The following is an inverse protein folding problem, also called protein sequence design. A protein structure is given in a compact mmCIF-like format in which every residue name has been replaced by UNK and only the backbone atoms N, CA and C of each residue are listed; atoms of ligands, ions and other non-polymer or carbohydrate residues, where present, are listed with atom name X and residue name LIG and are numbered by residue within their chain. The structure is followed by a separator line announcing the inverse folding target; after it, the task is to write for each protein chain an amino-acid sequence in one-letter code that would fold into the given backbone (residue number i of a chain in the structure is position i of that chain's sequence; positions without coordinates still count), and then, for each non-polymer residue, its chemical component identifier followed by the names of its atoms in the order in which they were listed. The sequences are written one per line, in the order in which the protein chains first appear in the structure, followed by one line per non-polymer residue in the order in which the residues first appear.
data_IF_764702507118
#
_entry.id   IF_764702507118
#
_cell.length_a   1.000
_cell.length_b   1.000
_cell.length_c   1.000
_cell.angle_alpha   90.00
_cell.angle_beta   90.00
_cell.angle_gamma   90.00
#
_symmetry.space_group_name_H-M   'P 1'
#
loop_
_entity.id
_entity.type
_entity.pdbx_description
1 polymer ?
#
# COMPACT_ATOMS: atom_id res chain seq x y z
N UNK A 1 -19.38 -21.92 -22.55
CA UNK A 1 -20.04 -21.40 -23.97
C UNK A 1 -18.65 -20.46 -24.42
N UNK A 2 -17.67 -20.90 -25.78
CA UNK A 2 -16.42 -20.52 -25.79
C UNK A 2 -16.48 -19.51 -27.32
N UNK A 3 -16.28 -18.41 -27.12
CA UNK A 3 -15.99 -17.45 -28.61
C UNK A 3 -15.22 -17.14 -29.02
N UNK A 4 -14.88 -17.82 -30.41
CA UNK A 4 -13.78 -17.87 -31.30
C UNK A 4 -13.68 -16.66 -31.95
N UNK A 5 -13.00 -16.25 -31.76
CA UNK A 5 -12.51 -14.69 -32.56
C UNK A 5 -11.61 -14.84 -33.49
N UNK A 6 -11.96 -15.11 -35.18
CA UNK A 6 -11.07 -14.73 -35.78
C UNK A 6 -11.12 -13.59 -36.64
N UNK A 7 -9.35 -13.00 -36.38
CA UNK A 7 -9.34 -11.81 -36.83
C UNK A 7 -7.37 -11.74 -37.44
N UNK A 8 -7.21 -10.88 -37.96
CA UNK A 8 -6.50 -10.44 -38.69
C UNK A 8 -4.98 -9.84 -37.74
N UNK A 9 -4.15 -9.78 -37.59
CA UNK A 9 -3.05 -9.22 -36.30
C UNK A 9 -3.06 -7.56 -36.52
N UNK A 10 -4.00 -6.85 -37.20
CA UNK A 10 -4.16 -5.30 -37.36
C UNK A 10 -5.24 -5.27 -36.42
N UNK A 11 -6.43 -6.26 -36.40
CA UNK A 11 -7.31 -6.24 -35.67
C UNK A 11 -7.09 -6.81 -34.24
N UNK A 12 -6.13 -7.50 -33.93
CA UNK A 12 -5.37 -8.16 -32.85
C UNK A 12 -5.01 -6.65 -32.02
N UNK A 13 -4.00 -5.81 -32.71
CA UNK A 13 -3.45 -4.68 -31.86
C UNK A 13 -4.21 -4.06 -31.67
N UNK A 14 -5.69 -3.41 -32.47
CA UNK A 14 -6.76 -2.83 -32.28
C UNK A 14 -7.32 -3.47 -30.95
N UNK A 15 -7.69 -4.27 -30.94
CA UNK A 15 -8.50 -5.11 -29.62
C UNK A 15 -7.92 -4.62 -28.73
N UNK A 16 -6.37 -5.21 -28.52
CA UNK A 16 -5.40 -4.99 -27.43
C UNK A 16 -5.61 -3.32 -26.78
N UNK A 17 -5.57 -2.51 -27.58
CA UNK A 17 -5.58 -1.38 -27.55
C UNK A 17 -6.69 -0.53 -27.27
N UNK A 18 -8.65 -1.26 -27.67
CA UNK A 18 -9.44 -0.57 -26.75
C UNK A 18 -9.72 -1.96 -25.29
N UNK A 19 -9.54 -3.03 -25.35
CA UNK A 19 -9.43 -3.27 -24.69
C UNK A 19 -8.69 -2.79 -22.80
N UNK A 20 -7.16 -2.49 -23.58
CA UNK A 20 -6.73 -1.46 -22.52
C UNK A 20 -7.48 0.40 -22.90
N UNK A 21 -7.58 1.11 -23.50
CA UNK A 21 -8.16 2.04 -23.23
C UNK A 21 -9.63 1.62 -22.22
N UNK A 22 -10.44 0.57 -22.63
CA UNK A 22 -11.59 -0.47 -21.95
C UNK A 22 -11.06 -0.05 -20.12
N UNK A 23 -10.38 -0.82 -19.89
CA UNK A 23 -9.75 -1.10 -18.61
C UNK A 23 -9.04 -0.30 -17.94
N UNK A 24 -8.33 0.85 -19.09
CA UNK A 24 -7.94 1.73 -17.98
C UNK A 24 -9.52 2.84 -17.91
N UNK A 25 -10.37 3.04 -18.46
CA UNK A 25 -11.36 4.20 -18.01
C UNK A 25 -12.67 2.78 -17.20
N UNK A 26 -12.16 1.61 -17.52
CA UNK A 26 -13.12 1.35 -16.31
C UNK A 26 -12.51 0.62 -15.00
N UNK A 27 -11.49 1.37 -15.14
CA UNK A 27 -10.04 1.53 -14.08
C UNK A 27 -10.68 2.42 -13.26
N UNK A 28 -11.16 3.61 -14.05
CA UNK A 28 -11.77 5.05 -14.24
C UNK A 28 -13.31 4.81 -13.38
N UNK A 29 -13.28 3.47 -12.87
CA UNK A 29 -14.15 3.66 -11.86
C UNK A 29 -13.59 4.32 -10.91
N UNK A 30 -13.96 5.34 -10.35
CA UNK A 30 -13.20 6.61 -9.45
C UNK A 30 -14.32 5.91 -8.57
N UNK A 31 -13.77 4.87 -7.83
CA UNK A 31 -13.99 4.36 -6.48
C UNK A 31 -13.40 5.04 -5.74
N UNK A 32 -13.81 6.16 -5.53
CA UNK A 32 -13.18 7.55 -4.62
C UNK A 32 -13.37 6.80 -3.05
N UNK A 33 -12.18 5.44 -2.87
CA UNK A 33 -12.17 5.02 -1.48
C UNK A 33 -11.56 6.55 -0.86
N UNK A 34 -12.04 6.13 0.74
CA UNK A 34 -12.34 7.14 1.38
C UNK A 34 -10.84 7.05 1.89
N UNK A 35 -9.94 8.29 2.43
CA UNK A 35 -8.89 7.78 3.35
C UNK A 35 -8.82 7.02 4.67
N UNK A 36 -8.08 6.17 4.42
CA UNK A 36 -8.17 5.31 6.36
C UNK A 36 -8.39 6.21 6.76
N UNK A 37 -9.30 6.05 8.04
CA UNK A 37 -9.62 6.62 9.36
C UNK A 37 -8.05 5.93 9.96
N UNK A 38 -7.53 7.06 11.27
CA UNK A 38 -5.86 6.60 12.29
C UNK A 38 -6.27 5.22 12.57
N UNK A 39 -7.46 4.66 12.85
CA UNK A 39 -8.12 3.45 13.14
C UNK A 39 -7.64 2.50 12.84
N UNK A 40 -8.92 2.56 10.99
CA UNK A 40 -8.21 1.39 10.28
C UNK A 40 -6.12 1.75 9.78
N UNK A 41 -5.89 2.91 9.95
CA UNK A 41 -4.23 2.99 9.27
C UNK A 41 -3.39 1.70 10.54
N UNK A 42 -4.28 1.94 11.61
CA UNK A 42 -3.36 1.24 12.93
C UNK A 42 -3.59 -0.26 12.36
N UNK A 43 -4.86 -0.78 12.35
CA UNK A 43 -5.01 -2.24 11.96
C UNK A 43 -4.65 -2.86 10.49
N UNK A 44 -4.77 -1.65 10.01
CA UNK A 44 -4.17 -2.21 8.43
C UNK A 44 -2.46 -2.44 8.46
N UNK A 45 -1.52 -1.56 9.44
CA UNK A 45 -0.19 -1.71 9.58
C UNK A 45 0.18 -2.77 10.25
N UNK A 46 -0.95 -3.34 11.86
CA UNK A 46 -1.18 -4.36 12.46
C UNK A 46 -0.90 -5.25 11.23
N UNK A 47 -2.01 -5.79 10.85
CA UNK A 47 -1.99 -6.76 9.31
C UNK A 47 -0.57 -6.93 8.76
N UNK A 48 -0.09 -6.20 8.03
CA UNK A 48 1.07 -6.08 7.41
C UNK A 48 1.95 -6.45 8.08
N UNK A 49 2.31 -6.16 9.24
CA UNK A 49 3.11 -6.77 10.03
C UNK A 49 3.14 -7.82 10.69
N UNK A 50 2.19 -8.66 11.01
CA UNK A 50 1.80 -9.52 11.54
C UNK A 50 2.30 -10.62 10.44
N UNK A 51 2.01 -10.04 8.73
CA UNK A 51 2.30 -11.16 7.83
C UNK A 51 3.61 -11.15 7.62
N UNK A 52 4.39 -9.85 7.96
CA UNK A 52 6.24 -9.80 7.55
C UNK A 52 6.76 -10.04 8.68
N UNK A 53 6.49 -10.34 10.00
CA UNK A 53 7.00 -11.15 11.44
C UNK A 53 6.60 -12.19 11.85
N UNK A 54 7.72 -13.09 10.98
CA UNK A 54 7.36 -14.86 10.66
C UNK A 54 8.43 -14.95 12.31
N UNK A 55 8.50 -14.03 13.07
CA UNK A 55 8.94 -14.44 14.40
C UNK A 55 8.18 -14.29 15.74
N UNK A 56 8.10 -14.75 16.70
CA UNK A 56 7.12 -15.92 17.58
C UNK A 56 7.31 -14.32 18.62
N UNK A 57 8.51 -14.05 18.70
CA UNK A 57 8.91 -13.21 19.84
C UNK A 57 8.60 -11.63 19.53
N UNK A 58 8.10 -10.78 18.40
CA UNK A 58 8.47 -9.22 18.19
C UNK A 58 6.30 -9.27 18.25
N UNK A 59 5.86 -8.55 19.07
CA UNK A 59 4.67 -8.01 19.03
C UNK A 59 4.25 -6.77 17.98
N UNK A 60 3.88 -6.91 16.75
CA UNK A 60 3.50 -5.93 16.14
C UNK A 60 3.10 -4.39 16.44
N UNK A 61 2.87 -4.41 17.43
CA UNK A 61 2.13 -3.58 18.32
C UNK A 61 3.78 -2.18 19.06
N UNK A 62 4.73 -3.18 19.03
CA UNK A 62 5.89 -3.25 19.64
C UNK A 62 6.92 -2.26 18.85
N UNK A 63 6.52 -2.55 17.43
CA UNK A 63 7.43 -2.01 16.39
C UNK A 63 7.10 -0.44 15.80
N UNK A 64 5.56 -0.33 16.73
CA UNK A 64 4.77 1.20 16.13
C UNK A 64 4.20 1.37 16.86
N UNK A 65 4.84 2.11 17.62
CA UNK A 65 4.54 3.44 18.44
C UNK A 65 3.05 4.12 18.62
N UNK A 66 2.11 4.57 19.05
CA UNK A 66 1.33 5.17 18.73
C UNK A 66 1.46 6.61 18.05
N UNK A 67 2.67 7.28 18.92
CA UNK A 67 2.69 8.39 18.22
C UNK A 67 3.27 8.09 16.94
N UNK A 68 4.36 7.23 16.72
CA UNK A 68 4.88 7.03 15.32
C UNK A 68 3.67 6.87 14.53
N UNK A 69 2.88 6.29 14.93
CA UNK A 69 1.00 5.79 14.32
C UNK A 69 0.54 6.95 13.52
N UNK A 70 0.52 7.90 14.57
CA UNK A 70 -0.21 9.51 14.46
C UNK A 70 0.58 10.07 13.51
N UNK A 71 1.64 10.29 13.77
CA UNK A 71 2.89 11.09 12.52
C UNK A 71 2.47 10.56 11.49
N UNK A 72 2.58 8.91 11.15
CA UNK A 72 2.47 8.08 9.44
C UNK A 72 1.28 8.58 9.11
N UNK A 73 0.17 9.18 10.04
CA UNK A 73 -1.41 9.09 9.12
C UNK A 73 -1.73 10.47 8.95
N UNK A 74 -1.13 11.38 10.21
CA UNK A 74 -0.94 12.88 9.71
C UNK A 74 -0.18 13.32 8.13
N UNK A 75 0.93 12.53 7.96
CA UNK A 75 1.73 12.67 7.02
C UNK A 75 1.61 11.67 5.73
N UNK A 76 0.38 11.26 5.93
CA UNK A 76 -0.21 10.25 4.80
C UNK A 76 -1.49 10.78 4.47
N UNK A 77 -2.16 11.50 5.47
CA UNK A 77 -3.64 11.87 5.29
C UNK A 77 -4.69 10.68 5.46
N UNK A 78 -4.55 9.07 5.65
CA UNK A 78 -5.01 7.92 5.60
C UNK A 78 -4.54 7.83 4.16
N UNK A 79 -3.55 7.85 2.99
CA UNK A 79 -3.89 7.26 1.44
C UNK A 79 -2.98 5.90 1.56
N UNK A 80 -3.47 5.22 1.34
CA UNK A 80 -2.79 3.70 1.95
C UNK A 80 -1.24 3.94 0.99
N UNK A 81 -1.06 4.58 -0.69
CA UNK A 81 0.18 4.11 -1.27
C UNK A 81 1.42 5.16 -0.43
N UNK A 82 0.73 5.98 0.11
CA UNK A 82 1.65 7.24 1.03
C UNK A 82 2.00 6.98 2.51
N UNK A 83 1.29 5.88 2.89
CA UNK A 83 1.24 5.05 4.15
C UNK A 83 1.99 3.74 3.97
N UNK A 84 2.63 3.05 3.16
CA UNK A 84 3.48 2.21 2.46
C UNK A 84 5.09 2.89 2.15
N UNK A 85 4.85 4.06 1.09
CA UNK A 85 6.14 4.24 1.18
C UNK A 85 6.87 4.82 2.55
N UNK A 86 6.17 5.80 3.32
CA UNK A 86 6.16 6.12 4.52
C UNK A 86 6.66 4.78 5.19
N UNK A 87 5.93 4.00 5.41
CA UNK A 87 6.51 2.91 6.50
C UNK A 87 8.04 2.52 6.20
N UNK A 88 7.79 1.84 4.32
CA UNK A 88 9.07 1.37 3.89
C UNK A 88 10.57 1.80 4.46
N UNK A 89 10.56 3.58 4.36
CA UNK A 89 10.91 4.79 4.43
C UNK A 89 11.78 4.72 6.43
N UNK A 90 10.55 4.48 6.98
CA UNK A 90 10.58 4.21 8.49
C UNK A 90 11.72 3.11 8.87
N UNK A 91 11.39 1.84 8.62
CA UNK A 91 11.83 0.78 8.75
C UNK A 91 13.32 0.67 7.67
N UNK A 92 13.37 1.05 7.18
CA UNK A 92 15.07 1.44 6.92
C UNK A 92 15.71 2.24 7.58
N UNK A 93 15.04 3.26 8.09
CA UNK A 93 16.48 4.37 8.43
C UNK A 93 16.30 3.81 10.32
N UNK A 94 15.10 2.73 10.55
CA UNK A 94 15.60 2.26 11.57
C UNK A 94 16.70 0.89 12.02
N UNK A 95 16.32 0.17 11.02
CA UNK A 95 17.78 -0.68 10.87
C UNK A 95 18.69 -0.07 10.66
N UNK A 96 19.08 1.09 9.72
CA UNK A 96 19.89 1.73 9.63
C UNK A 96 20.93 2.32 10.79
N UNK A 97 19.73 3.06 11.71
CA UNK A 97 19.99 2.84 13.17
C UNK A 97 20.21 2.29 14.21
N UNK A 98 20.23 1.01 13.65
CA UNK A 98 20.37 -0.45 14.48
C UNK A 98 19.20 -0.40 15.79
N UNK A 99 18.09 0.30 15.44
CA UNK A 99 16.90 0.36 15.99
C UNK A 99 16.04 -1.13 15.97
N UNK A 100 15.27 -1.44 16.96
CA UNK A 100 14.26 -2.45 16.84
C UNK A 100 13.53 -2.02 16.38
N UNK A 101 12.70 -1.12 16.90
CA UNK A 101 11.45 -0.34 16.58
C UNK A 101 10.92 1.07 15.21
N UNK A 102 10.16 1.68 15.40
CA UNK A 102 10.44 2.71 14.26
C UNK A 102 9.94 3.88 15.18
N UNK A 103 10.98 5.11 15.66
CA UNK A 103 10.35 6.26 15.95
C UNK A 103 9.95 7.19 15.04
N UNK A 104 9.35 8.09 15.89
CA UNK A 104 9.04 9.71 15.29
C UNK A 104 9.69 10.31 14.40
N UNK A 105 11.04 10.18 14.59
CA UNK A 105 12.18 10.82 13.64
C UNK A 105 12.51 10.04 12.14
N UNK A 106 12.14 8.78 12.25
CA UNK A 106 12.51 8.05 10.79
C UNK A 106 11.19 8.06 10.16
N UNK A 107 10.08 8.94 10.22
CA UNK A 107 9.29 9.78 9.07
C UNK A 107 9.69 10.58 9.03
N UNK A 108 9.94 10.68 7.78
CA UNK A 108 9.96 12.11 7.07
C UNK A 108 9.36 12.01 5.53
N UNK A 109 8.83 13.15 5.28
CA UNK A 109 7.93 13.66 4.27
C UNK A 109 8.95 13.73 2.58
#
# INVERSE_FOLDING_TARGET
MQIILLGTGEMEGKLVHTTREYFEDETNCLLALEPLSIKDTSEYLRLCLQIEVDREDLNPVDLLPFETLKKLYTASDGNIRLINNLVAGAFRRASQSGSLFVAVHHIHQ
#
